data_IF_439460408036
#
_entry.id   IF_439460408036
#
_cell.length_a   1.000
_cell.length_b   1.000
_cell.length_c   1.000
_cell.angle_alpha   90.00
_cell.angle_beta   90.00
_cell.angle_gamma   90.00
#
_symmetry.space_group_name_H-M   'P 1'
#
loop_
_entity.id
_entity.type
_entity.pdbx_description
1 polymer ?
#
# COMPACT_ATOMS: atom_id res chain seq x y z
N UNK A 1 -1.66 -9.38 -69.38
CA UNK A 1 -1.98 -10.01 -68.67
C UNK A 1 -1.90 -10.38 -67.24
N UNK A 2 -0.56 -9.90 -66.41
CA UNK A 2 0.29 -10.28 -65.16
C UNK A 2 -0.45 -9.15 -64.60
N UNK A 3 -0.58 -7.56 -64.93
CA UNK A 3 -0.85 -6.85 -63.74
C UNK A 3 -2.26 -6.98 -63.37
N UNK A 4 -3.44 -7.58 -64.19
CA UNK A 4 -4.38 -7.63 -63.56
C UNK A 4 -4.31 -9.22 -62.30
N UNK A 5 -3.67 -9.92 -62.86
CA UNK A 5 -3.49 -11.03 -61.95
C UNK A 5 -3.72 -10.75 -60.33
N UNK A 6 -2.10 -9.86 -60.44
CA UNK A 6 -2.03 -9.38 -59.25
C UNK A 6 -2.55 -7.91 -58.11
N UNK A 7 -3.78 -7.84 -59.21
CA UNK A 7 -4.11 -6.67 -58.33
C UNK A 7 -5.69 -7.80 -57.66
N UNK A 8 -6.36 -8.68 -58.69
CA UNK A 8 -6.84 -9.65 -58.00
C UNK A 8 -6.35 -10.68 -56.42
N UNK A 9 -5.00 -10.55 -56.78
CA UNK A 9 -4.62 -11.49 -55.77
C UNK A 9 -4.33 -10.72 -54.33
N UNK A 10 -4.09 -9.35 -54.86
CA UNK A 10 -4.11 -8.79 -53.56
C UNK A 10 -5.17 -8.10 -53.14
N UNK A 11 -6.84 -8.25 -54.09
CA UNK A 11 -7.67 -7.86 -53.14
C UNK A 11 -8.50 -9.61 -52.76
N UNK A 12 -8.06 -10.70 -52.88
CA UNK A 12 -8.58 -11.75 -52.62
C UNK A 12 -7.57 -12.02 -51.11
N UNK A 13 -5.97 -11.43 -51.06
CA UNK A 13 -5.59 -11.76 -50.21
C UNK A 13 -5.91 -10.36 -48.80
N UNK A 14 -6.44 -9.75 -48.94
CA UNK A 14 -6.74 -8.31 -48.20
C UNK A 14 -8.80 -8.77 -47.80
N UNK A 15 -9.08 -9.68 -48.36
CA UNK A 15 -10.54 -10.02 -47.76
C UNK A 15 -10.26 -11.57 -47.16
N UNK A 16 -9.35 -12.52 -46.86
CA UNK A 16 -8.76 -13.07 -46.65
C UNK A 16 -8.31 -12.67 -45.30
N UNK A 17 -7.81 -11.76 -45.30
CA UNK A 17 -7.19 -11.46 -44.09
C UNK A 17 -8.18 -10.56 -42.81
N UNK A 18 -9.37 -9.79 -43.72
CA UNK A 18 -10.77 -9.17 -43.11
C UNK A 18 -11.60 -10.47 -42.74
N UNK A 19 -11.80 -11.34 -43.31
CA UNK A 19 -12.41 -12.46 -42.69
C UNK A 19 -11.44 -13.16 -41.56
N UNK A 20 -10.44 -13.58 -41.80
CA UNK A 20 -9.42 -14.20 -40.58
C UNK A 20 -9.98 -13.22 -39.54
N UNK A 21 -10.17 -11.37 -39.33
CA UNK A 21 -9.95 -10.68 -38.42
C UNK A 21 -11.28 -10.99 -37.87
N UNK A 22 -12.64 -11.41 -38.41
CA UNK A 22 -14.39 -11.97 -38.52
C UNK A 22 -14.19 -13.06 -37.62
N UNK A 23 -13.54 -13.92 -37.66
CA UNK A 23 -13.67 -15.28 -36.90
C UNK A 23 -13.11 -15.53 -35.71
N UNK A 24 -12.17 -13.95 -34.67
CA UNK A 24 -11.67 -14.52 -33.59
C UNK A 24 -13.00 -14.23 -32.76
N UNK A 25 -14.05 -15.78 -32.09
CA UNK A 25 -15.01 -15.74 -31.30
C UNK A 25 -14.59 -14.61 -30.12
N UNK A 26 -16.02 -14.15 -29.95
CA UNK A 26 -16.03 -13.67 -28.92
C UNK A 26 -16.03 -14.45 -27.58
N UNK A 27 -14.70 -14.50 -27.23
CA UNK A 27 -14.13 -14.70 -25.59
C UNK A 27 -14.68 -13.48 -25.74
N UNK A 28 -15.65 -13.09 -24.98
CA UNK A 28 -16.12 -12.17 -23.95
C UNK A 28 -15.09 -12.75 -22.89
N UNK A 29 -13.83 -11.90 -22.82
CA UNK A 29 -12.60 -11.84 -22.07
C UNK A 29 -13.00 -11.41 -21.12
N UNK A 30 -13.86 -12.15 -20.02
CA UNK A 30 -14.02 -12.12 -18.68
C UNK A 30 -12.52 -11.23 -17.93
N UNK A 31 -13.62 -9.71 -17.92
CA UNK A 31 -12.63 -8.77 -17.89
C UNK A 31 -12.32 -8.99 -16.16
N UNK A 32 -10.76 -9.31 -16.31
CA UNK A 32 -10.39 -9.88 -14.75
C UNK A 32 -10.27 -8.84 -13.55
N UNK A 33 -10.95 -7.38 -13.63
CA UNK A 33 -11.45 -6.99 -12.64
C UNK A 33 -13.56 -7.83 -12.06
N UNK A 34 -13.53 -7.91 -13.20
CA UNK A 34 -15.18 -9.28 -12.67
C UNK A 34 -15.25 -9.87 -11.56
N UNK A 35 -16.47 -9.35 -10.81
CA UNK A 35 -16.94 -9.62 -10.03
C UNK A 35 -17.73 -10.82 -10.28
N UNK A 36 -17.45 -12.03 -9.29
CA UNK A 36 -18.79 -13.33 -9.56
C UNK A 36 -20.17 -12.97 -9.49
N UNK A 37 -20.73 -13.35 -10.22
CA UNK A 37 -22.10 -12.70 -10.55
C UNK A 37 -22.92 -12.94 -9.42
N UNK A 38 -23.11 -13.54 -8.48
CA UNK A 38 -23.78 -13.76 -6.93
C UNK A 38 -22.99 -12.70 -5.84
N UNK A 39 -21.58 -12.20 -5.98
CA UNK A 39 -21.23 -11.81 -5.34
C UNK A 39 -21.50 -9.75 -5.21
N UNK A 40 -22.56 -9.90 -5.02
CA UNK A 40 -24.15 -8.46 -4.87
C UNK A 40 -23.59 -7.74 -3.90
N UNK A 41 -22.91 -8.05 -2.19
CA UNK A 41 -22.27 -7.44 -1.82
C UNK A 41 -20.91 -6.38 -2.36
N UNK A 42 -20.16 -7.55 -2.58
CA UNK A 42 -18.24 -6.95 -3.26
C UNK A 42 -19.11 -6.12 -4.36
N UNK A 43 -19.96 -6.30 -5.28
CA UNK A 43 -19.85 -5.34 -5.82
C UNK A 43 -20.95 -3.95 -5.73
N UNK A 44 -21.03 -3.81 -4.82
CA UNK A 44 -21.81 -2.22 -4.07
C UNK A 44 -20.19 -1.48 -3.53
N UNK A 45 -19.52 -2.25 -2.78
CA UNK A 45 -18.46 -1.96 -2.05
C UNK A 45 -17.24 -1.47 -3.08
N UNK A 46 -17.12 -2.57 -4.34
CA UNK A 46 -15.92 -2.09 -5.47
C UNK A 46 -16.55 -0.73 -5.97
N UNK A 47 -18.05 -0.56 -6.33
CA UNK A 47 -18.50 0.46 -6.37
C UNK A 47 -18.23 1.78 -6.23
N UNK A 48 -18.25 1.68 -4.37
CA UNK A 48 -17.92 2.58 -3.91
C UNK A 48 -16.39 3.51 -3.56
N UNK A 49 -16.15 1.65 -3.25
CA UNK A 49 -14.17 2.14 -3.18
C UNK A 49 -13.56 2.62 -4.96
N UNK A 50 -13.60 2.11 -5.68
CA UNK A 50 -13.62 2.81 -6.97
C UNK A 50 -13.75 4.32 -7.10
N UNK A 51 -15.06 4.86 -7.00
CA UNK A 51 -15.53 5.91 -7.02
C UNK A 51 -14.29 6.98 -5.83
N UNK A 52 -14.38 6.59 -4.66
CA UNK A 52 -13.65 7.47 -3.77
C UNK A 52 -11.65 7.28 -4.22
N UNK A 53 -11.52 6.20 -4.65
CA UNK A 53 -10.17 5.77 -4.89
C UNK A 53 -9.83 6.97 -6.28
N UNK A 54 -10.45 6.82 -7.28
CA UNK A 54 -10.36 7.95 -8.33
C UNK A 54 -10.70 9.30 -7.59
N UNK A 55 -11.31 9.59 -7.24
CA UNK A 55 -11.39 10.96 -6.13
C UNK A 55 -9.73 11.63 -5.53
N UNK A 56 -9.41 10.42 -4.80
CA UNK A 56 -8.51 10.72 -3.73
C UNK A 56 -7.05 10.56 -4.84
N UNK A 57 -6.82 10.07 -5.82
CA UNK A 57 -5.96 10.15 -6.96
C UNK A 57 -6.01 11.07 -7.68
N UNK A 58 -7.16 11.50 -8.43
CA UNK A 58 -7.37 12.90 -9.12
C UNK A 58 -6.67 13.97 -8.06
N UNK A 59 -7.24 14.09 -6.90
CA UNK A 59 -7.06 15.25 -5.44
C UNK A 59 -5.41 15.03 -5.52
N UNK A 60 -4.64 13.57 -5.66
CA UNK A 60 -3.50 13.61 -5.67
C UNK A 60 -2.72 14.83 -6.59
N UNK A 61 -3.10 14.01 -7.23
CA UNK A 61 -2.31 15.07 -8.90
C UNK A 61 -2.55 16.50 -9.24
N UNK A 62 -3.93 16.20 -8.70
CA UNK A 62 -4.13 18.23 -8.51
C UNK A 62 -3.56 18.75 -7.80
N UNK A 63 -3.00 18.47 -6.67
CA UNK A 63 -2.44 18.89 -5.26
C UNK A 63 -0.68 19.33 -5.79
N UNK A 64 -0.20 18.21 -6.65
CA UNK A 64 1.27 18.18 -7.29
C UNK A 64 1.44 19.84 -7.61
N UNK A 65 2.39 19.86 -7.52
CA UNK A 65 3.22 21.08 -7.95
C UNK A 65 3.90 21.21 -8.99
N UNK A 66 4.04 21.40 -10.41
CA UNK A 66 4.63 21.29 -11.85
C UNK A 66 5.69 20.43 -11.29
N UNK A 67 7.01 20.52 -10.64
CA UNK A 67 7.72 19.74 -10.49
C UNK A 67 7.48 18.47 -9.85
N UNK A 68 6.62 18.06 -9.00
CA UNK A 68 6.59 16.97 -8.29
C UNK A 68 5.51 16.55 -8.92
N UNK A 69 4.65 16.53 -10.05
CA UNK A 69 3.97 16.48 -11.12
C UNK A 69 3.85 14.66 -11.48
N UNK A 70 4.74 14.39 -12.00
CA UNK A 70 5.40 13.10 -12.35
C UNK A 70 5.39 12.47 -11.72
N UNK A 71 6.13 12.63 -10.46
CA UNK A 71 6.19 11.64 -9.10
C UNK A 71 4.91 11.01 -8.75
N UNK A 72 3.95 12.09 -8.78
CA UNK A 72 2.23 11.72 -8.02
C UNK A 72 1.95 10.79 -9.11
N UNK A 73 1.64 11.26 -10.47
CA UNK A 73 1.13 10.38 -10.83
C UNK A 73 1.77 9.00 -11.09
N UNK A 74 2.97 8.90 -11.03
CA UNK A 74 4.05 6.92 -11.02
C UNK A 74 3.39 6.90 -9.09
N UNK A 75 3.15 7.90 -8.31
CA UNK A 75 2.70 6.99 -7.19
C UNK A 75 2.05 6.07 -7.35
N UNK A 76 0.41 7.40 -7.74
CA UNK A 76 -0.53 7.11 -8.37
C UNK A 76 -1.08 5.65 -8.69
N UNK A 77 -0.10 5.32 -10.05
CA UNK A 77 -0.18 4.28 -10.43
C UNK A 77 0.17 2.99 -10.49
N UNK A 78 1.09 3.34 -9.30
CA UNK A 78 1.91 2.35 -8.42
C UNK A 78 1.03 1.65 -7.23
N UNK A 79 0.37 2.61 -6.58
CA UNK A 79 -0.87 2.37 -5.93
C UNK A 79 -1.98 1.54 -6.20
N UNK A 80 -2.50 2.19 -7.48
CA UNK A 80 -3.60 1.37 -8.33
C UNK A 80 -3.23 -0.07 -8.67
N UNK A 81 -1.80 -0.45 -9.30
CA UNK A 81 -1.61 -1.95 -9.13
C UNK A 81 -1.51 -2.57 -7.71
N UNK A 82 -1.20 -2.18 -6.84
CA UNK A 82 -1.36 -2.66 -5.35
C UNK A 82 -2.45 -3.21 -5.14
N UNK A 83 -3.35 -1.86 -5.56
CA UNK A 83 -4.65 -2.63 -4.90
C UNK A 83 -5.63 -3.41 -5.89
N UNK A 84 -4.93 -3.48 -7.16
CA UNK A 84 -5.64 -4.08 -8.21
C UNK A 84 -5.34 -5.74 -8.13
N UNK A 85 -3.51 -5.71 -7.39
CA UNK A 85 -3.27 -7.28 -7.18
C UNK A 85 -4.04 -7.61 -5.80
N UNK A 86 -4.09 -6.94 -4.63
CA UNK A 86 -4.32 -7.11 -3.71
C UNK A 86 -6.19 -8.36 -3.66
N UNK A 87 -6.71 -6.86 -4.41
CA UNK A 87 -8.70 -7.10 -4.80
C UNK A 87 -8.39 -8.29 -5.58
N UNK A 88 -7.35 -8.65 -6.79
CA UNK A 88 -7.14 -9.70 -7.25
C UNK A 88 -7.00 -11.41 -6.42
N UNK A 89 -6.26 -11.17 -6.10
CA UNK A 89 -5.71 -12.19 -4.29
C UNK A 89 -7.06 -12.65 -3.86
N UNK A 90 -7.55 -11.25 -3.15
CA UNK A 90 -9.11 -11.37 -2.61
C UNK A 90 -10.36 -12.19 -3.12
N UNK A 91 -10.49 -11.50 -4.39
CA UNK A 91 -11.39 -12.29 -5.78
C UNK A 91 -11.06 -14.26 -5.72
N UNK A 92 -9.48 -14.33 -5.49
CA UNK A 92 -9.14 -15.67 -6.02
C UNK A 92 -9.40 -16.72 -4.70
N UNK A 93 -9.73 -15.98 -3.44
CA UNK A 93 -9.86 -17.10 -2.49
C UNK A 93 -11.21 -17.29 -2.60
N UNK A 94 -12.22 -17.02 -3.56
CA UNK A 94 -13.26 -17.56 -2.97
C UNK A 94 -14.18 -16.83 -2.33
N UNK A 95 -14.15 -16.24 -1.34
CA UNK A 95 -14.57 -15.41 -0.32
C UNK A 95 -15.11 -13.74 -0.40
N UNK A 96 -16.09 -13.80 -0.48
CA UNK A 96 -17.11 -12.79 -0.70
C UNK A 96 -16.73 -11.59 0.58
N UNK A 97 -16.69 -12.04 2.02
CA UNK A 97 -16.01 -11.30 2.56
C UNK A 97 -14.57 -10.96 2.94
N UNK A 98 -13.94 -11.52 2.44
CA UNK A 98 -12.45 -11.01 2.28
C UNK A 98 -12.35 -9.90 1.11
N UNK A 99 -13.05 -10.14 0.14
CA UNK A 99 -12.97 -9.13 -0.84
C UNK A 99 -13.66 -7.63 -0.20
N UNK A 100 -14.80 -7.65 0.37
CA UNK A 100 -15.57 -7.09 1.34
C UNK A 100 -14.89 -6.13 2.03
N UNK A 101 -13.60 -6.58 3.19
CA UNK A 101 -12.83 -6.69 3.71
C UNK A 101 -11.61 -5.99 3.05
N UNK A 102 -11.34 -5.70 1.87
CA UNK A 102 -10.02 -5.19 1.37
C UNK A 102 -10.79 -4.10 0.65
N UNK A 103 -11.97 -4.07 -0.22
CA UNK A 103 -11.98 -3.31 -0.27
C UNK A 103 -12.89 -2.10 0.83
N UNK A 104 -13.31 -2.34 1.53
CA UNK A 104 -13.57 -1.39 2.85
C UNK A 104 -12.38 -0.90 2.96
N UNK A 105 -10.90 -1.44 3.23
CA UNK A 105 -9.51 -0.97 3.82
C UNK A 105 -9.32 0.41 2.49
N UNK A 106 -9.58 -0.41 1.33
CA UNK A 106 -8.91 0.69 0.13
C UNK A 106 -9.83 1.62 0.29
N UNK A 107 -11.40 1.81 0.41
CA UNK A 107 -12.43 3.19 0.71
C UNK A 107 -12.06 3.80 1.77
N UNK A 108 -11.52 3.02 3.25
CA UNK A 108 -11.31 3.96 3.95
C UNK A 108 -9.77 4.61 3.77
N UNK A 109 -9.13 4.06 3.26
CA UNK A 109 -7.69 4.60 2.92
C UNK A 109 -7.78 6.01 2.21
N UNK A 110 -8.53 5.56 1.01
CA UNK A 110 -9.09 7.01 -0.13
C UNK A 110 -9.11 7.94 0.41
N UNK A 111 -10.70 7.77 1.98
CA UNK A 111 -11.36 8.73 2.39
C UNK A 111 -9.75 9.74 3.07
N UNK A 112 -9.18 8.74 3.73
CA UNK A 112 -7.85 9.62 4.44
C UNK A 112 -7.17 10.72 3.44
N UNK A 113 -6.57 10.04 2.18
CA UNK A 113 -6.20 10.93 1.40
C UNK A 113 -7.36 12.29 0.91
N UNK A 114 -8.33 12.00 0.70
CA UNK A 114 -9.73 13.03 0.48
C UNK A 114 -9.54 14.35 1.52
N UNK A 115 -9.46 13.49 2.68
CA UNK A 115 -9.14 14.54 3.68
C UNK A 115 -8.36 15.19 4.27
N UNK A 116 -6.69 14.72 3.60
CA UNK A 116 -6.16 15.18 3.71
C UNK A 116 -5.71 16.56 3.10
N UNK A 117 -4.65 17.64 3.78
CA UNK A 117 -4.30 19.09 2.75
C UNK A 117 -3.44 18.69 1.97
N UNK A 118 -3.75 19.64 1.02
CA UNK A 118 -2.87 19.32 -0.52
C UNK A 118 -1.91 19.16 -0.02
N UNK A 119 -0.93 19.58 0.37
CA UNK A 119 0.25 19.29 0.46
C UNK A 119 0.40 18.12 1.23
N UNK A 120 -0.06 17.58 1.87
CA UNK A 120 0.16 16.43 2.45
C UNK A 120 -0.55 15.21 1.46
N UNK A 121 -1.61 15.20 0.62
CA UNK A 121 -1.93 14.04 0.18
C UNK A 121 -1.45 12.74 -0.91
N UNK A 122 -0.24 13.49 -0.76
CA UNK A 122 0.54 12.49 -1.71
C UNK A 122 1.30 11.54 -0.50
N UNK A 123 1.49 12.08 0.58
CA UNK A 123 2.30 11.37 1.84
C UNK A 123 0.89 10.25 2.31
N UNK A 124 -0.47 10.99 2.49
CA UNK A 124 -1.66 10.39 3.00
C UNK A 124 -1.46 9.06 2.27
N UNK A 125 -1.50 9.02 0.60
CA UNK A 125 -2.10 8.66 0.02
C UNK A 125 -0.60 7.00 0.09
N UNK A 126 0.47 7.37 0.16
CA UNK A 126 1.49 6.04 0.53
C UNK A 126 1.12 5.76 1.64
N UNK A 127 0.87 6.22 2.92
CA UNK A 127 0.38 5.79 4.71
C UNK A 127 -0.64 5.10 4.51
N UNK A 128 -1.62 5.54 3.82
CA UNK A 128 -3.04 4.63 3.90
C UNK A 128 -3.52 3.78 2.94
N UNK A 129 -2.54 3.76 1.79
CA UNK A 129 -2.89 2.64 0.71
C UNK A 129 -1.92 1.32 1.31
N UNK A 130 -0.69 1.65 2.07
CA UNK A 130 0.46 0.60 2.37
C UNK A 130 -0.49 0.17 3.59
N UNK A 131 -0.92 1.00 4.16
CA UNK A 131 -2.04 0.26 5.15
C UNK A 131 -2.84 -0.12 5.10
N UNK A 132 -3.55 -0.22 3.96
CA UNK A 132 -4.78 -1.15 3.54
C UNK A 132 -5.27 -2.58 3.25
N UNK A 133 -3.14 -3.26 3.21
CA UNK A 133 -2.09 -4.18 2.84
C UNK A 133 -2.03 -5.20 3.89
N UNK A 134 -1.71 -4.05 5.12
CA UNK A 134 -0.87 -4.74 6.04
C UNK A 134 -2.50 -5.31 6.89
N UNK A 135 -1.54 -6.35 7.90
CA UNK A 135 -2.45 -7.04 8.59
C UNK A 135 -3.21 -5.83 9.75
N UNK A 136 -4.72 -5.81 10.23
CA UNK A 136 -5.26 -5.02 10.90
C UNK A 136 -5.16 -5.30 12.92
N UNK A 137 -4.26 -4.53 13.04
CA UNK A 137 -4.27 -4.58 14.55
C UNK A 137 -5.50 -4.94 15.48
N UNK A 138 -6.55 -3.92 15.16
CA UNK A 138 -8.14 -4.09 15.81
C UNK A 138 -8.45 -6.23 15.94
N UNK A 139 -7.44 -7.06 14.89
CA UNK A 139 -8.24 -8.48 14.49
C UNK A 139 -7.03 -9.23 15.13
N UNK A 140 -5.57 -8.57 15.68
CA UNK A 140 -4.76 -9.44 16.66
C UNK A 140 -5.99 -10.17 17.61
N UNK A 141 -5.30 -11.51 17.47
CA UNK A 141 -4.41 -12.30 17.24
C UNK A 141 -5.00 -12.75 16.00
N UNK A 142 -5.93 -12.84 15.97
CA UNK A 142 -6.68 -13.97 14.52
C UNK A 142 -6.32 -13.85 13.52
N UNK A 143 -4.75 -12.78 12.71
CA UNK A 143 -4.50 -11.94 11.57
C UNK A 143 -3.20 -13.12 11.53
N UNK A 144 -1.95 -12.10 11.10
CA UNK A 144 -0.66 -12.68 11.00
C UNK A 144 0.11 -12.36 12.40
N UNK A 145 0.63 -13.55 12.98
CA UNK A 145 0.65 -14.17 14.59
C UNK A 145 2.30 -13.20 14.60
N UNK A 146 3.56 -12.86 13.63
CA UNK A 146 4.88 -11.86 14.19
C UNK A 146 4.31 -10.72 14.10
N UNK A 147 3.66 -9.98 13.05
CA UNK A 147 2.55 -8.76 12.98
C UNK A 147 1.87 -8.57 14.80
N UNK A 148 1.52 -9.07 15.05
CA UNK A 148 0.38 -9.04 16.41
C UNK A 148 1.03 -9.02 17.93
N UNK A 149 2.39 -9.58 17.41
CA UNK A 149 3.56 -10.16 18.22
C UNK A 149 4.34 -8.85 18.92
N UNK A 150 4.99 -8.08 17.39
CA UNK A 150 5.45 -6.97 17.49
C UNK A 150 5.11 -5.69 17.95
N UNK A 151 3.40 -5.77 17.18
CA UNK A 151 2.69 -4.58 17.73
C UNK A 151 2.43 -4.65 19.23
N UNK A 152 1.94 -6.00 19.95
CA UNK A 152 2.09 -5.39 21.55
C UNK A 152 3.13 -5.21 22.25
N UNK A 153 4.23 -5.21 21.43
CA UNK A 153 5.60 -5.21 21.91
C UNK A 153 6.02 -3.35 21.65
N UNK A 154 5.49 -3.33 20.81
CA UNK A 154 5.69 -1.43 20.19
C UNK A 154 4.89 -0.91 21.09
N UNK A 155 3.09 -1.42 21.23
CA UNK A 155 2.52 -0.36 22.10
C UNK A 155 2.93 -0.81 23.18
N UNK A 156 2.82 -1.25 24.04
CA UNK A 156 3.52 -1.66 25.36
C UNK A 156 4.94 -0.46 25.59
N UNK A 157 6.15 -0.37 24.45
CA UNK A 157 7.22 0.31 24.58
C UNK A 157 6.26 2.16 24.45
N UNK A 158 5.67 2.32 23.23
CA UNK A 158 4.96 3.73 23.27
C UNK A 158 4.76 4.06 24.86
N UNK A 159 3.28 3.10 25.25
CA UNK A 159 2.77 3.14 26.21
C UNK A 159 3.81 3.75 27.91
N UNK A 160 4.98 2.82 27.75
CA UNK A 160 5.80 2.52 28.71
C UNK A 160 6.56 3.75 29.16
N UNK A 161 6.65 4.36 27.86
CA UNK A 161 7.60 5.53 27.86
C UNK A 161 6.78 7.00 27.71
N UNK A 162 5.56 7.16 27.56
CA UNK A 162 3.94 7.69 27.86
C UNK A 162 4.38 8.05 29.18
N UNK A 163 4.04 7.15 29.78
CA UNK A 163 4.03 6.35 31.46
C UNK A 163 5.57 7.47 32.13
N UNK A 164 6.56 7.63 31.71
CA UNK A 164 7.95 7.35 32.58
C UNK A 164 7.77 8.98 32.33
N UNK A 165 6.52 9.76 32.08
CA UNK A 165 6.58 11.38 32.76
C UNK A 165 6.12 11.61 33.87
N UNK A 166 6.74 12.44 34.76
CA UNK A 166 6.48 12.58 36.16
C UNK A 166 5.53 13.72 36.42
N UNK A 167 5.06 14.50 35.18
CA UNK A 167 3.94 15.30 35.51
C UNK A 167 3.11 15.11 34.05
N UNK A 168 1.69 16.16 34.20
CA UNK A 168 1.08 15.66 33.00
C UNK A 168 1.55 16.45 31.81
N UNK A 169 2.46 17.70 32.19
CA UNK A 169 2.86 18.02 30.97
C UNK A 169 4.00 17.74 30.36
N UNK A 170 4.73 16.74 31.41
CA UNK A 170 5.54 16.04 30.28
C UNK A 170 5.22 14.37 29.89
N UNK A 171 4.41 14.00 30.15
CA UNK A 171 3.80 13.48 29.78
C UNK A 171 3.18 13.74 28.11
N UNK A 172 2.43 14.95 27.94
CA UNK A 172 1.75 15.36 26.73
C UNK A 172 3.19 15.82 25.53
N UNK A 173 3.48 15.93 26.16
CA UNK A 173 5.60 16.33 25.48
C UNK A 173 6.47 14.73 25.35
N UNK A 174 6.29 14.16 26.07
CA UNK A 174 6.57 12.37 25.26
C UNK A 174 5.42 11.96 24.41
N UNK A 175 4.21 12.07 24.52
CA UNK A 175 3.14 12.05 23.68
C UNK A 175 3.55 11.82 22.53
N UNK A 176 3.59 13.60 22.29
CA UNK A 176 4.29 13.96 21.00
C UNK A 176 5.15 13.43 20.14
N UNK A 177 6.21 12.99 20.88
CA UNK A 177 7.49 12.81 20.45
C UNK A 177 6.89 10.99 20.33
N UNK A 178 6.17 10.10 20.98
CA UNK A 178 5.97 8.74 20.72
C UNK A 178 4.84 9.00 19.40
N UNK A 179 4.12 9.68 19.61
CA UNK A 179 3.30 9.91 18.36
C UNK A 179 4.24 9.54 17.33
N UNK A 180 4.77 10.66 16.60
CA UNK A 180 5.55 10.37 15.61
C UNK A 180 6.71 9.07 15.54
N UNK A 181 7.09 8.66 16.11
CA UNK A 181 8.06 7.37 16.32
C UNK A 181 6.76 6.45 15.48
N UNK A 182 5.69 6.13 16.33
CA UNK A 182 4.55 5.27 16.25
C UNK A 182 3.90 5.14 14.85
N UNK A 183 3.77 6.57 14.22
CA UNK A 183 3.53 6.72 12.99
C UNK A 183 4.19 6.57 11.76
N UNK A 184 5.63 6.69 12.27
CA UNK A 184 7.14 6.22 11.22
C UNK A 184 6.86 4.68 11.43
N UNK A 185 6.71 3.74 12.46
CA UNK A 185 6.67 2.44 12.82
C UNK A 185 5.64 1.74 11.83
N UNK A 186 4.56 2.71 11.96
CA UNK A 186 3.51 2.02 11.29
C UNK A 186 3.30 2.31 9.94
N UNK A 187 4.28 3.45 9.06
CA UNK A 187 4.56 3.39 8.20
C UNK A 187 5.40 2.61 6.98
N UNK A 188 6.37 2.13 8.14
CA UNK A 188 7.79 1.36 7.72
C UNK A 188 7.19 -0.41 7.73
N UNK A 189 6.28 -0.58 8.50
CA UNK A 189 5.67 -2.07 8.23
C UNK A 189 4.85 -2.27 7.58
N UNK A 190 3.24 -1.13 7.51
CA UNK A 190 2.83 -1.27 6.12
C UNK A 190 3.56 -1.12 4.65
N UNK A 191 4.53 -0.57 4.57
CA UNK A 191 5.42 -0.29 3.01
C UNK A 191 5.31 -1.69 3.07
N UNK A 192 6.50 -2.49 4.29
CA UNK A 192 7.11 -3.96 4.00
C UNK A 192 5.69 -4.62 3.50
N UNK A 193 5.08 -4.78 4.20
CA UNK A 193 3.42 -5.73 4.04
C UNK A 193 3.35 -5.19 2.38
N UNK A 194 2.92 -3.48 1.83
CA UNK A 194 2.79 -3.52 0.59
C UNK A 194 3.92 -4.30 -0.44
N UNK A 195 4.98 -4.04 -0.17
CA UNK A 195 6.00 -4.87 -1.05
C UNK A 195 5.89 -6.34 -0.84
N UNK A 196 5.08 -7.04 0.01
CA UNK A 196 5.04 -8.17 -0.29
C UNK A 196 6.17 -8.77 -0.16
N UNK A 197 7.47 -8.80 0.40
CA UNK A 197 8.40 -9.47 0.24
C UNK A 197 8.49 -9.99 2.00
N UNK A 198 8.52 -11.06 1.73
CA UNK A 198 8.47 -11.75 3.26
C UNK A 198 9.61 -11.76 3.89
N UNK A 199 10.82 -11.95 3.67
CA UNK A 199 11.98 -11.83 4.27
C UNK A 199 12.10 -10.05 4.71
N UNK A 200 12.07 -8.78 3.81
CA UNK A 200 11.68 -8.08 4.40
C UNK A 200 11.22 -7.49 5.46
N UNK A 201 9.44 -8.09 5.50
CA UNK A 201 8.65 -8.18 6.31
C UNK A 201 9.34 -8.66 7.81
N UNK A 202 10.00 -9.64 7.79
CA UNK A 202 10.35 -10.48 9.05
C UNK A 202 11.52 -9.77 9.50
N UNK A 203 12.67 -8.87 8.77
CA UNK A 203 13.46 -8.48 9.08
C UNK A 203 12.63 -6.63 9.83
N UNK A 204 11.96 -6.38 8.98
CA UNK A 204 11.12 -5.05 10.06
C UNK A 204 10.82 -5.41 11.04
N UNK A 205 10.00 -6.73 11.36
CA UNK A 205 8.94 -6.78 12.19
C UNK A 205 10.13 -7.10 13.23
N UNK A 206 11.13 -8.22 13.28
CA UNK A 206 12.02 -8.19 14.17
C UNK A 206 13.33 -6.60 14.56
N UNK A 207 13.62 -6.18 13.64
CA UNK A 207 14.06 -5.14 14.09
C UNK A 207 13.12 -3.90 14.82
N UNK A 208 12.05 -3.73 14.70
CA UNK A 208 11.60 -2.82 15.61
C UNK A 208 10.74 -3.59 17.18
N UNK A 209 10.39 -5.35 16.98
CA UNK A 209 10.51 -5.92 18.06
C UNK A 209 11.83 -5.74 19.26
N UNK A 210 12.82 -5.76 18.40
CA UNK A 210 14.39 -5.38 19.58
C UNK A 210 14.62 -3.88 20.11
N UNK A 211 14.15 -3.07 19.08
CA UNK A 211 14.18 -1.53 19.28
C UNK A 211 13.23 -1.57 20.92
N UNK A 212 11.94 -2.07 20.50
CA UNK A 212 10.90 -2.13 21.72
C UNK A 212 11.22 -2.55 23.26
N UNK A 213 11.90 -4.08 22.63
CA UNK A 213 12.63 -4.76 24.36
C UNK A 213 14.26 -4.16 24.52
N UNK A 214 14.69 -3.18 23.67
CA UNK A 214 15.43 -1.73 24.25
C UNK A 214 15.00 -0.85 25.16
N UNK A 215 13.77 -0.01 24.71
CA UNK A 215 12.83 0.59 25.70
C UNK A 215 12.25 -0.09 27.11
N UNK A 216 11.67 -1.40 26.66
CA UNK A 216 11.22 -1.69 28.41
C UNK A 216 12.33 -2.17 29.12
N UNK A 217 13.74 -2.28 28.49
CA UNK A 217 14.87 -2.60 29.64
C UNK A 217 15.43 -0.99 30.35
N UNK A 218 15.22 -0.27 29.61
CA UNK A 218 15.96 1.25 29.98
C UNK A 218 14.86 1.48 30.84
N UNK A 219 15.50 2.31 31.88
CA UNK A 219 15.37 3.07 33.49
C UNK A 219 13.97 4.27 32.94
N UNK A 220 12.89 4.79 33.69
CA UNK A 220 11.88 5.51 33.03
C UNK A 220 12.29 6.84 32.83
N UNK A 221 13.41 7.62 32.67
CA UNK A 221 13.89 8.89 32.58
C UNK A 221 14.80 8.76 31.61
N UNK A 222 14.82 7.31 30.70
CA UNK A 222 15.82 7.31 29.50
C UNK A 222 15.14 6.79 28.57
N UNK A 223 13.85 6.16 28.73
CA UNK A 223 13.05 5.69 27.87
C UNK A 223 12.78 6.34 27.09
N UNK A 224 12.40 7.33 26.85
CA UNK A 224 11.77 8.37 25.38
C UNK A 224 13.33 8.39 24.79
N UNK A 225 14.51 8.81 24.79
CA UNK A 225 15.85 9.10 24.45
C UNK A 225 15.48 7.63 23.70
N UNK A 226 16.17 6.30 24.45
CA UNK A 226 16.15 4.98 23.95
C UNK A 226 15.26 4.65 22.67
N UNK A 227 13.88 5.22 23.29
CA UNK A 227 12.89 5.16 21.85
C UNK A 227 13.41 5.80 20.66
N UNK A 228 13.69 7.26 20.91
CA UNK A 228 14.36 7.97 19.85
C UNK A 228 15.50 7.64 19.17
N UNK A 229 16.48 6.74 19.60
CA UNK A 229 17.50 6.44 19.37
C UNK A 229 17.31 5.17 18.57
N UNK A 230 16.99 4.44 19.39
CA UNK A 230 16.19 2.81 18.27
C UNK A 230 15.29 2.95 17.37
N UNK A 231 14.25 3.49 17.35
CA UNK A 231 12.98 3.24 16.67
C UNK A 231 13.45 4.11 15.13
N UNK A 232 14.50 5.30 15.60
CA UNK A 232 14.72 6.34 14.54
C UNK A 232 16.04 5.46 13.50
N UNK A 233 16.58 4.63 14.16
CA UNK A 233 17.73 4.25 13.72
C UNK A 233 16.99 2.66 12.75
N UNK A 234 16.15 1.92 13.08
CA UNK A 234 15.55 1.03 12.07
C UNK A 234 14.92 1.76 11.37
N UNK A 235 14.21 3.01 11.10
CA UNK A 235 13.20 3.93 10.30
C UNK A 235 14.65 4.19 9.51
N UNK A 236 15.57 4.88 9.65
CA UNK A 236 16.61 5.09 8.86
C UNK A 236 17.13 3.89 7.99
N UNK A 237 17.07 2.57 8.31
CA UNK A 237 17.73 1.37 7.95
C UNK A 237 16.85 0.96 6.79
N UNK A 238 15.77 1.09 7.30
CA UNK A 238 14.53 1.40 5.81
C UNK A 238 14.42 1.67 4.71
N UNK A 239 14.82 3.21 4.85
CA UNK A 239 14.71 4.38 4.19
C UNK A 239 16.46 4.25 3.23
N UNK A 240 17.34 3.74 3.88
CA UNK A 240 18.30 3.34 3.11
C UNK A 240 18.15 1.85 1.78
N UNK A 241 18.08 1.08 2.57
CA UNK A 241 17.85 -0.40 2.15
C UNK A 241 16.55 0.07 0.30
N UNK A 242 15.22 0.83 0.50
CA UNK A 242 15.01 1.38 -0.59
C UNK A 242 15.52 2.35 -1.38
N UNK A 243 16.55 3.19 -1.00
CA UNK A 243 17.26 3.68 -2.11
C UNK A 243 17.91 3.32 -2.30
N UNK A 244 18.86 2.29 -1.67
CA UNK A 244 19.57 1.35 -2.76
C UNK A 244 18.81 0.29 -3.85
N UNK A 245 17.77 -0.27 -3.77
CA UNK A 245 17.03 -0.91 -4.35
C UNK A 245 16.67 -0.38 -5.73
N UNK A 246 16.05 1.18 -5.24
CA UNK A 246 15.78 2.28 -6.92
C UNK A 246 16.58 2.23 -7.39
N UNK A 247 18.48 2.27 -6.68
CA UNK A 247 19.70 2.72 -7.63
C UNK A 247 19.50 1.84 -8.89
N UNK A 248 19.34 0.24 -8.25
CA UNK A 248 19.65 -0.85 -8.59
C UNK A 248 18.97 -0.93 -9.73
N UNK A 249 17.46 -0.99 -10.22
CA UNK A 249 16.14 -0.62 -10.91
C UNK A 249 16.57 0.45 -11.81
N UNK A 250 16.83 1.60 -11.02
CA UNK A 250 17.22 2.37 -12.45
C UNK A 250 18.53 2.27 -13.45
N UNK A 251 19.72 1.22 -12.91
CA UNK A 251 20.93 1.18 -13.77
C UNK A 251 20.54 -0.08 -14.98
N UNK A 252 19.06 -1.10 -14.19
CA UNK A 252 18.97 -1.93 -15.39
C UNK A 252 18.12 -1.52 -16.48
N UNK A 253 18.06 0.00 -16.63
CA UNK A 253 16.74 0.83 -17.64
C UNK A 253 17.67 1.63 -18.48
N UNK A 254 19.28 0.96 -18.32
CA UNK A 254 19.79 1.57 -19.13
C UNK A 254 20.98 1.19 -19.96
#
# INVERSE_FOLDING_TARGET
>A
MAAKVFLLLRLSMVAVVLAAIATVVLAEEADPRALPAQWTTAKKYKATMDAKTRQAFDGVVAAATAEKRSQAVEAVLQQQLNMDVSLSKATSSGDENNYVSVAAAYEKAAGAVIAATPDNKLRAMAFAFDGAVAPDPGRCPAVDKPFCETYAKTEKAFSGTIASGDTPKSKLGITDAVLKLRLATDANINKAYAEGDKDKIAKILAAYGQAADAVAAAPPPEKLKVMEKTFSAVAAAAHQEAAAAAAAAAVIKV
#
